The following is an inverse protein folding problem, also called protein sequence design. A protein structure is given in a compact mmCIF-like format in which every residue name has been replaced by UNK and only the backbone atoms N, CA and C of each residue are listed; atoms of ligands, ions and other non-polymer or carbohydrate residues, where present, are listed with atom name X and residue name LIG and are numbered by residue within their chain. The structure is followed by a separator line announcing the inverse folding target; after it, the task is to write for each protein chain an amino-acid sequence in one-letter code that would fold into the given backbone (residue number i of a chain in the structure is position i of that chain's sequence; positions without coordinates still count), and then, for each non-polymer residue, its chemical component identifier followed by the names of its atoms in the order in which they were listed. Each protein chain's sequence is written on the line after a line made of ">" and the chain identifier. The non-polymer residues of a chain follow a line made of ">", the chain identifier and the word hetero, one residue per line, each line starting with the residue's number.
data_IF_165527299217
#
_entry.id   IF_165527299217
#
_cell.length_a   1.000
_cell.length_b   1.000
_cell.length_c   1.000
_cell.angle_alpha   90.00
_cell.angle_beta   90.00
_cell.angle_gamma   90.00
#
_symmetry.space_group_name_H-M   'P 1'
#
loop_
_entity.id
_entity.type
_entity.pdbx_description
1 polymer ?
#
# COMPACT_ATOMS: atom_id res chain seq x y z
N UNK A 1 -40.96 -10.20 -14.37
CA UNK A 1 -39.35 -10.40 -14.80
C UNK A 1 -38.56 -9.48 -13.73
N UNK A 2 -37.75 -10.31 -13.23
CA UNK A 2 -36.55 -9.89 -11.94
C UNK A 2 -35.34 -9.42 -12.83
N UNK A 3 -35.33 -8.12 -12.50
CA UNK A 3 -34.01 -7.68 -13.10
C UNK A 3 -32.32 -8.01 -12.17
N UNK A 4 -31.83 -8.79 -13.20
CA UNK A 4 -30.76 -9.05 -12.83
C UNK A 4 -29.73 -7.74 -12.91
N UNK A 5 -29.85 -7.35 -11.69
CA UNK A 5 -28.80 -6.34 -11.32
C UNK A 5 -27.51 -6.35 -11.82
N UNK A 6 -26.52 -6.20 -12.53
CA UNK A 6 -25.06 -6.35 -12.73
C UNK A 6 -24.45 -5.96 -11.73
N UNK A 7 -23.85 -6.19 -10.53
CA UNK A 7 -22.73 -5.13 -9.62
C UNK A 7 -21.74 -5.44 -10.90
N UNK A 8 -21.26 -3.83 -11.06
CA UNK A 8 -19.48 -3.48 -12.07
C UNK A 8 -18.52 -4.52 -11.62
N UNK A 9 -18.35 -5.40 -12.07
CA UNK A 9 -17.04 -6.46 -11.43
C UNK A 9 -15.72 -5.46 -11.36
N UNK A 10 -15.74 -4.13 -12.22
CA UNK A 10 -14.56 -3.70 -12.29
C UNK A 10 -14.65 -2.09 -11.84
N UNK A 11 -14.24 -1.21 -11.28
CA UNK A 11 -14.37 0.38 -11.14
C UNK A 11 -14.43 0.81 -12.60
N UNK A 12 -15.42 2.06 -12.50
CA UNK A 12 -15.61 2.57 -13.58
C UNK A 12 -14.63 3.24 -14.35
N UNK A 13 -13.91 3.80 -15.10
CA UNK A 13 -13.11 4.10 -16.21
C UNK A 13 -13.01 5.61 -15.14
N UNK A 14 -13.49 6.57 -14.56
CA UNK A 14 -13.63 7.94 -13.70
C UNK A 14 -13.01 7.81 -12.31
N UNK A 15 -12.65 6.34 -12.09
CA UNK A 15 -12.38 5.78 -10.54
C UNK A 15 -10.74 6.49 -10.66
N UNK A 16 -10.37 6.32 -12.01
CA UNK A 16 -8.83 6.53 -12.30
C UNK A 16 -8.62 7.73 -13.07
N UNK A 17 -9.77 8.66 -13.20
CA UNK A 17 -10.25 9.90 -13.67
C UNK A 17 -9.73 10.56 -13.00
N UNK A 18 -8.29 11.60 -13.37
CA UNK A 18 -8.40 13.17 -13.01
C UNK A 18 -9.11 13.92 -12.44
N UNK A 19 -10.18 13.70 -11.59
CA UNK A 19 -10.49 14.79 -10.43
C UNK A 19 -10.07 14.24 -9.15
N UNK A 20 -8.56 13.95 -8.64
CA UNK A 20 -8.25 14.30 -7.23
C UNK A 20 -8.67 15.28 -6.40
N UNK A 21 -8.90 14.86 -5.56
CA UNK A 21 -9.52 15.68 -4.26
C UNK A 21 -8.12 16.07 -3.80
N UNK A 22 -8.44 17.55 -2.91
CA UNK A 22 -7.57 18.23 -2.64
C UNK A 22 -6.94 16.75 -1.39
N UNK A 23 -5.38 16.47 -1.36
CA UNK A 23 -5.12 15.57 -0.29
C UNK A 23 -5.18 16.17 1.10
N UNK A 24 -5.74 15.23 1.72
CA UNK A 24 -5.56 15.73 3.34
C UNK A 24 -4.96 16.01 4.29
N UNK A 25 -4.58 16.13 5.13
CA UNK A 25 -3.84 16.56 5.86
C UNK A 25 -2.81 15.71 6.23
N UNK A 26 -3.60 14.31 6.59
CA UNK A 26 -2.77 13.05 6.87
C UNK A 26 -2.28 12.37 5.48
N UNK A 27 -2.75 12.53 4.48
CA UNK A 27 -1.84 12.18 2.94
C UNK A 27 -0.65 12.77 3.24
N UNK A 28 -0.58 14.28 3.70
CA UNK A 28 0.60 15.06 3.14
C UNK A 28 1.91 14.45 4.58
N UNK A 29 1.06 14.43 5.21
CA UNK A 29 2.21 13.75 6.48
C UNK A 29 2.73 12.51 6.04
N UNK A 30 1.69 11.82 5.38
CA UNK A 30 2.30 10.15 5.21
C UNK A 30 3.30 10.45 3.70
N UNK A 31 3.50 11.03 3.18
CA UNK A 31 3.84 11.73 1.71
C UNK A 31 5.66 12.57 2.49
N UNK A 32 5.75 13.13 3.17
CA UNK A 32 6.31 13.89 4.03
C UNK A 32 7.56 12.70 4.51
N UNK A 33 6.63 11.79 5.25
CA UNK A 33 7.51 10.80 6.11
C UNK A 33 8.09 9.78 5.42
N UNK A 34 7.31 9.65 3.84
CA UNK A 34 8.06 8.31 2.95
C UNK A 34 9.69 9.42 2.21
N UNK A 35 9.29 10.52 2.39
CA UNK A 35 10.12 11.25 1.57
C UNK A 35 11.81 11.38 2.62
N UNK A 36 11.65 11.73 3.66
CA UNK A 36 12.19 11.83 4.89
C UNK A 36 13.09 10.24 5.22
N UNK A 37 11.69 9.43 5.03
CA UNK A 37 12.37 8.18 5.51
C UNK A 37 13.70 7.55 4.42
N UNK A 38 13.14 8.05 2.94
CA UNK A 38 13.86 7.38 1.66
C UNK A 38 15.25 8.18 1.83
N UNK A 39 15.30 9.56 2.05
CA UNK A 39 16.11 10.04 2.31
C UNK A 39 17.62 9.65 3.37
N UNK A 40 16.62 9.23 4.88
CA UNK A 40 17.15 8.74 5.90
C UNK A 40 17.85 7.58 5.57
N UNK A 41 17.24 6.64 5.00
CA UNK A 41 17.59 5.56 4.29
C UNK A 41 19.15 5.46 3.35
N UNK A 42 18.74 6.39 2.59
CA UNK A 42 20.27 6.52 1.59
C UNK A 42 21.52 7.41 2.02
N UNK A 43 21.03 7.78 3.59
CA UNK A 43 22.53 8.30 4.15
C UNK A 43 23.16 7.38 4.78
N UNK A 44 21.89 6.42 5.40
CA UNK A 44 22.69 5.29 6.33
C UNK A 44 22.73 3.78 5.63
N UNK A 45 22.91 3.56 4.36
CA UNK A 45 23.20 2.39 3.55
C UNK A 45 23.73 2.94 2.46
N UNK A 46 25.27 2.35 2.66
CA UNK A 46 26.01 2.69 1.92
C UNK A 46 26.56 1.96 0.62
N UNK A 47 25.62 0.45 0.31
CA UNK A 47 25.45 0.03 -0.58
C UNK A 47 24.98 0.36 -2.19
N UNK A 48 25.38 0.04 -3.30
CA UNK A 48 25.01 0.43 -4.59
C UNK A 48 23.92 1.14 -4.49
N UNK A 49 23.39 2.22 -5.63
CA UNK A 49 22.28 2.47 -5.45
C UNK A 49 21.09 1.82 -5.74
N UNK A 50 20.90 0.80 -7.44
CA UNK A 50 20.66 -0.27 -7.79
C UNK A 50 19.80 -1.69 -6.12
N UNK A 51 20.96 -1.64 -5.52
CA UNK A 51 21.02 -2.91 -5.00
C UNK A 51 20.16 -2.32 -3.18
N UNK A 52 20.23 -0.78 -2.75
CA UNK A 52 19.46 -0.08 -1.77
C UNK A 52 17.98 -0.18 -2.42
N UNK A 53 17.35 0.45 -3.79
CA UNK A 53 16.12 -0.21 -4.44
C UNK A 53 15.88 -1.12 -4.10
N UNK A 54 16.51 -2.35 -5.06
CA UNK A 54 16.22 -3.83 -5.10
C UNK A 54 15.69 -4.06 -3.13
N UNK A 55 16.48 -3.73 -2.16
CA UNK A 55 15.96 -4.28 -0.48
C UNK A 55 14.68 -3.48 -0.63
N UNK A 56 14.84 -2.18 -0.76
CA UNK A 56 13.44 -1.52 -0.73
C UNK A 56 12.04 -2.21 -1.25
N UNK A 57 12.25 -2.51 -2.48
CA UNK A 57 11.13 -3.72 -2.92
C UNK A 57 11.18 -5.32 -2.35
N UNK A 58 12.20 -5.86 -1.34
CA UNK A 58 12.09 -6.53 -0.78
C UNK A 58 11.29 -6.47 0.19
N UNK A 59 11.26 -5.27 1.08
CA UNK A 59 11.00 -5.19 2.10
C UNK A 59 9.51 -5.28 2.14
N UNK A 60 8.84 -5.21 0.81
CA UNK A 60 7.24 -4.83 0.76
C UNK A 60 7.00 -6.36 1.06
N UNK A 61 8.31 -6.91 0.23
CA UNK A 61 7.23 -8.45 0.37
C UNK A 61 7.62 -8.94 1.98
N UNK A 62 8.52 -8.96 2.64
CA UNK A 62 8.28 -8.74 3.94
C UNK A 62 7.61 -8.55 4.64
N UNK A 63 6.97 -7.34 4.94
CA UNK A 63 5.73 -6.44 5.65
C UNK A 63 4.61 -7.34 5.10
N UNK A 64 4.70 -8.08 3.92
CA UNK A 64 3.45 -8.63 3.47
C UNK A 64 3.18 -10.01 3.91
N UNK A 65 4.43 -10.16 4.10
CA UNK A 65 4.47 -11.80 4.90
C UNK A 65 4.24 -11.41 6.38
N UNK A 66 4.89 -10.21 7.28
CA UNK A 66 4.17 -10.00 8.60
C UNK A 66 2.45 -10.02 8.38
N UNK A 67 1.70 -9.17 7.53
CA UNK A 67 0.47 -8.64 7.33
C UNK A 67 -0.40 -10.52 7.10
N UNK A 68 -0.07 -11.43 6.59
CA UNK A 68 -0.41 -12.51 6.22
C UNK A 68 -0.45 -13.49 7.58
N UNK A 69 1.06 -13.09 8.17
CA UNK A 69 0.92 -13.98 9.21
C UNK A 69 0.00 -13.17 10.60
N UNK A 70 -0.08 -12.06 10.45
CA UNK A 70 -1.25 -11.91 11.48
C UNK A 70 -2.49 -11.84 11.35
N UNK A 71 -2.89 -12.30 10.00
CA UNK A 71 -4.27 -13.13 9.59
C UNK A 71 -4.16 -14.14 9.58
N UNK A 72 -3.37 -15.15 9.65
CA UNK A 72 -3.41 -16.51 9.65
C UNK A 72 -3.34 -16.80 11.75
N UNK A 73 -2.89 -15.29 12.17
CA UNK A 73 -2.87 -15.35 13.44
C UNK A 73 -4.62 -15.09 14.32
N UNK A 74 -5.16 -14.04 13.39
CA UNK A 74 -6.43 -13.79 13.76
C UNK A 74 -7.32 -14.77 13.36
N UNK A 75 -7.66 -15.86 12.01
CA UNK A 75 -8.42 -16.61 12.12
C UNK A 75 -7.79 -17.90 12.74
N UNK A 76 -7.01 -17.82 13.49
CA UNK A 76 -6.56 -19.05 14.42
C UNK A 76 -5.68 -20.02 13.45
N UNK A 77 -6.21 -20.05 12.47
CA UNK A 77 -5.71 -21.52 11.45
C UNK A 77 -4.88 -22.42 11.97
N UNK A 78 -3.48 -22.21 12.80
CA UNK A 78 -2.63 -22.90 12.95
C UNK A 78 -3.04 -23.18 14.28
N UNK A 79 -3.60 -24.84 14.75
CA UNK A 79 -3.90 -24.99 15.88
C UNK A 79 -3.27 -25.33 16.79
N UNK A 80 -2.21 -25.64 16.97
CA UNK A 80 -1.25 -24.97 17.39
C UNK A 80 -0.84 -24.22 18.17
N UNK A 81 -0.89 -23.21 17.76
CA UNK A 81 -0.92 -22.31 18.52
C UNK A 81 -2.24 -20.96 18.89
N UNK A 82 -3.13 -21.65 18.17
CA UNK A 82 -4.81 -20.90 18.60
C UNK A 82 -4.78 -19.31 17.74
N UNK A 83 -5.58 -18.40 18.15
CA UNK A 83 -5.43 -17.58 17.74
C UNK A 83 -4.40 -16.13 18.85
N UNK A 84 -3.44 -15.96 18.04
CA UNK A 84 -2.42 -14.87 18.08
C UNK A 84 -2.28 -13.74 17.82
N UNK A 85 -3.53 -13.13 17.43
CA UNK A 85 -3.26 -11.75 16.51
C UNK A 85 -4.84 -11.12 16.54
N UNK A 86 -4.67 -9.98 16.63
CA UNK A 86 -6.31 -8.69 16.40
C UNK A 86 -6.00 -8.18 15.23
N UNK A 87 -7.32 -8.11 14.22
CA UNK A 87 -7.79 -7.48 13.18
C UNK A 87 -6.90 -6.15 13.18
N UNK A 88 -6.94 -5.42 14.44
CA UNK A 88 -5.73 -4.04 14.65
C UNK A 88 -4.37 -4.52 14.09
N UNK A 89 -3.45 -5.42 14.70
CA UNK A 89 -2.48 -6.12 14.28
C UNK A 89 -2.43 -5.93 12.85
N UNK A 90 -3.27 -7.06 12.35
CA UNK A 90 -3.86 -7.10 10.72
C UNK A 90 -3.51 -5.77 9.91
N UNK A 91 -4.09 -4.70 10.37
CA UNK A 91 -4.13 -3.24 9.83
C UNK A 91 -2.66 -2.60 9.81
N UNK A 92 -1.92 -2.54 11.19
CA UNK A 92 -0.76 -2.22 11.49
C UNK A 92 0.37 -2.96 10.17
N UNK A 93 -0.08 -3.59 10.37
CA UNK A 93 0.41 -4.42 9.20
C UNK A 93 0.91 -4.31 7.77
N UNK A 94 -0.52 -3.88 7.36
CA UNK A 94 -1.09 -3.45 6.12
C UNK A 94 -0.60 -2.11 6.04
N UNK A 95 -0.65 -1.62 7.00
CA UNK A 95 0.15 0.15 6.90
C UNK A 95 1.48 0.17 6.55
N UNK A 96 2.34 -0.82 7.25
CA UNK A 96 3.33 -1.01 6.74
C UNK A 96 4.05 -1.69 5.74
N UNK A 97 3.09 -2.12 5.20
CA UNK A 97 2.99 -2.86 3.64
C UNK A 97 2.50 -1.43 2.74
N UNK A 98 2.02 -0.50 2.86
CA UNK A 98 1.84 0.43 1.89
C UNK A 98 2.84 1.04 2.30
N UNK A 99 2.87 1.39 3.49
CA UNK A 99 4.34 2.65 3.39
C UNK A 99 5.90 2.22 3.06
N UNK A 100 6.13 0.71 3.22
CA UNK A 100 7.03 0.35 2.40
C UNK A 100 6.43 0.14 1.21
N UNK A 101 5.93 0.09 0.31
CA UNK A 101 5.64 0.28 -0.93
C UNK A 101 6.25 1.52 -1.45
N UNK A 102 5.24 2.55 -0.73
CA UNK A 102 5.01 4.04 -1.05
C UNK A 102 6.57 4.78 -1.38
N UNK A 103 7.53 3.67 -0.19
CA UNK A 103 8.87 4.10 0.11
C UNK A 103 9.73 3.76 -1.31
N UNK A 104 9.72 2.35 -1.28
CA UNK A 104 10.08 1.76 -2.79
C UNK A 104 9.57 2.46 -3.95
N UNK A 105 8.56 2.73 -4.35
CA UNK A 105 7.94 3.67 -5.37
C UNK A 105 8.57 4.99 -5.22
N UNK A 106 8.89 5.87 -4.19
CA UNK A 106 9.45 6.85 -4.43
C UNK A 106 10.42 6.78 -4.66
N UNK A 107 11.36 5.60 -4.36
CA UNK A 107 12.42 5.45 -4.84
C UNK A 107 13.20 5.31 -6.17
N UNK A 108 12.17 4.47 -6.79
CA UNK A 108 12.40 4.02 -8.31
C UNK A 108 11.65 5.46 -9.33
N UNK A 109 10.89 6.03 -8.41
CA UNK A 109 10.58 7.53 -9.96
C UNK A 109 11.54 8.65 -9.53
N UNK A 110 12.56 8.61 -8.68
CA UNK A 110 14.00 9.38 -8.69
C UNK A 110 14.38 8.86 -10.36
N UNK A 111 14.72 7.45 -10.45
CA UNK A 111 15.23 6.89 -11.82
C UNK A 111 14.18 7.46 -12.87
N UNK A 112 13.21 7.10 -12.95
CA UNK A 112 12.18 6.88 -13.71
C UNK A 112 12.27 8.40 -14.31
N UNK A 113 12.33 9.52 -13.66
CA UNK A 113 12.16 10.93 -14.38
C UNK A 113 12.75 11.86 -14.51
N UNK A 114 13.88 11.73 -13.49
CA UNK A 114 14.99 12.84 -13.20
C UNK A 114 14.24 14.00 -12.27
N UNK A 115 14.93 14.87 -11.82
CA UNK A 115 14.90 15.70 -11.10
C UNK A 115 13.07 16.79 -10.98
N UNK A 116 12.31 16.71 -12.71
CA UNK A 116 11.69 17.56 -12.89
C UNK A 116 10.13 16.74 -12.59
N UNK A 117 9.71 15.89 -13.05
CA UNK A 117 8.46 15.20 -12.47
C UNK A 117 7.92 14.10 -11.64
N UNK A 118 7.51 14.05 -11.31
CA UNK A 118 6.77 12.79 -10.28
C UNK A 118 5.75 12.64 -11.00
N UNK A 119 5.20 11.18 -11.61
CA UNK A 119 4.29 10.63 -11.70
C UNK A 119 3.37 9.78 -10.87
N UNK A 120 4.36 9.02 -10.30
CA UNK A 120 4.16 8.77 -8.93
C UNK A 120 4.10 9.42 -7.92
N UNK A 121 3.29 10.48 -7.54
CA UNK A 121 3.39 11.37 -6.34
C UNK A 121 2.75 10.35 -5.32
N UNK A 122 3.64 10.35 -4.10
CA UNK A 122 2.84 9.63 -2.79
C UNK A 122 1.52 9.93 -2.87
N UNK A 123 1.49 10.88 -2.35
CA UNK A 123 0.11 11.43 -2.44
C UNK A 123 -1.02 10.82 -3.68
N UNK A 124 -0.23 11.33 -4.82
CA UNK A 124 -1.41 10.52 -6.22
C UNK A 124 -1.41 9.28 -5.99
N UNK A 125 -0.59 8.08 -5.84
CA UNK A 125 -0.92 6.62 -5.13
C UNK A 125 -1.84 6.67 -4.20
N UNK A 126 -1.95 7.09 -2.78
CA UNK A 126 -2.99 7.37 -1.93
C UNK A 126 -3.82 7.83 -1.76
N UNK A 127 -4.26 9.23 -2.86
CA UNK A 127 -5.42 9.70 -3.66
C UNK A 127 -6.15 8.28 -3.96
N UNK A 128 -6.09 8.06 -5.21
CA UNK A 128 -6.12 6.40 -6.16
C UNK A 128 -6.99 5.94 -5.06
N UNK A 129 -5.57 5.26 -3.78
CA UNK A 129 -6.43 4.29 -3.04
C UNK A 129 -7.56 4.97 -2.07
N UNK A 130 -7.62 6.04 -2.09
CA UNK A 130 -8.54 6.68 -1.33
C UNK A 130 -9.97 6.78 -1.78
N UNK A 131 -9.86 7.25 -3.45
CA UNK A 131 -11.04 7.13 -4.42
C UNK A 131 -11.80 5.60 -4.46
N UNK A 132 -10.77 4.52 -4.60
CA UNK A 132 -11.06 3.13 -4.44
C UNK A 132 -11.95 2.67 -3.16
N UNK A 133 -11.52 3.38 -1.91
CA UNK A 133 -12.15 3.46 -0.43
C UNK A 133 -13.32 4.02 -0.55
N UNK A 134 -13.46 4.81 -1.03
CA UNK A 134 -14.30 5.84 -0.73
C UNK A 134 -16.00 5.21 -1.83
N UNK A 135 -15.51 4.84 -2.93
CA UNK A 135 -16.29 4.42 -3.75
C UNK A 135 -17.20 3.22 -3.08
N UNK A 136 -16.33 2.45 -2.62
CA UNK A 136 -16.15 1.00 -1.68
C UNK A 136 -17.40 1.51 -0.98
N UNK A 137 -17.39 1.99 -0.07
CA UNK A 137 -17.81 2.80 1.18
C UNK A 137 -19.08 4.03 1.18
N UNK A 138 -18.72 4.83 0.45
CA UNK A 138 -20.03 5.93 -0.02
C UNK A 138 -21.27 5.17 -1.38
N UNK A 139 -21.04 3.91 -1.66
CA UNK A 139 -22.52 3.59 -2.04
C UNK A 139 -23.65 3.62 -0.85
N UNK A 140 -23.50 4.39 0.01
CA UNK A 140 -24.75 3.90 1.26
C UNK A 140 -25.59 4.65 1.19
N UNK A 141 -26.37 4.88 -0.26
CA UNK A 141 -28.11 5.11 0.38
C UNK A 141 -28.83 3.82 -0.67
N UNK A 142 -28.02 3.12 -1.47
CA UNK A 142 -28.97 2.08 -2.29
C UNK A 142 -28.03 0.72 -2.65
N UNK A 143 -26.84 1.12 -2.48
CA UNK A 143 -25.96 0.00 -3.05
C UNK A 143 -26.36 -1.64 -2.14
N UNK A 144 -26.78 -2.62 -3.09
CA UNK A 144 -26.76 -3.86 -2.92
C UNK A 144 -25.01 -4.05 -2.22
N UNK A 145 -25.34 -4.31 -0.80
CA UNK A 145 -24.06 -4.89 -0.42
C UNK A 145 -22.73 -5.61 -0.66
N UNK A 146 -21.64 -5.22 -1.06
CA UNK A 146 -20.56 -6.24 -1.94
C UNK A 146 -20.84 -7.80 -0.90
N UNK A 147 -20.83 -8.97 -2.01
CA UNK A 147 -20.48 -9.91 -1.01
C UNK A 147 -19.14 -9.59 -0.11
N UNK A 148 -19.45 -9.97 1.01
CA UNK A 148 -18.75 -9.36 2.07
C UNK A 148 -17.26 -9.78 2.03
N UNK A 149 -16.21 -7.96 1.93
CA UNK A 149 -14.83 -8.36 1.47
C UNK A 149 -14.25 -8.76 2.25
N UNK A 150 -13.72 -10.36 1.70
CA UNK A 150 -13.29 -11.39 3.11
C UNK A 150 -11.29 -9.77 2.65
N UNK A 151 -11.04 -10.09 4.39
CA UNK A 151 -9.25 -9.46 3.97
C UNK A 151 -9.21 -10.19 3.10
N UNK A 152 -9.18 -11.86 3.41
CA UNK A 152 -8.16 -12.71 2.93
C UNK A 152 -7.93 -12.00 1.11
N UNK A 153 -9.22 -11.74 0.18
CA UNK A 153 -9.07 -11.49 -1.09
C UNK A 153 -7.95 -10.84 -1.21
N UNK A 154 -8.18 -9.61 -0.34
CA UNK A 154 -6.91 -8.31 -0.30
C UNK A 154 -5.81 -8.43 -0.11
N UNK A 155 -5.70 -9.28 1.28
CA UNK A 155 -4.11 -9.78 1.51
C UNK A 155 -3.92 -10.60 0.23
N UNK A 156 -4.47 -11.44 -0.17
CA UNK A 156 -4.02 -12.46 -1.39
C UNK A 156 -3.75 -11.71 -2.66
N UNK A 157 -4.64 -10.30 -2.72
CA UNK A 157 -4.21 -9.75 -4.33
C UNK A 157 -2.83 -8.67 -3.91
N UNK A 158 -2.57 -8.24 -2.17
CA UNK A 158 -1.59 -7.77 -1.91
C UNK A 158 -0.06 -8.66 -2.06
N UNK A 159 -0.72 -10.01 -2.01
CA UNK A 159 0.85 -11.01 -2.07
C UNK A 159 1.47 -11.22 -3.58
N UNK A 160 -0.12 -10.96 -4.69
CA UNK A 160 0.08 -11.58 -5.77
C UNK A 160 1.02 -10.71 -6.52
N UNK A 161 0.90 -9.23 -5.95
CA UNK A 161 0.94 -7.97 -6.21
C UNK A 161 2.28 -7.46 -5.58
N UNK A 162 3.10 -7.66 -5.38
CA UNK A 162 4.52 -7.59 -4.19
C UNK A 162 5.29 -8.45 -5.23
N UNK A 163 4.65 -10.10 -5.08
CA UNK A 163 5.68 -11.01 -5.95
C UNK A 163 5.73 -10.25 -7.22
N UNK A 164 4.95 -9.88 -8.80
CA UNK A 164 5.54 -9.34 -9.35
C UNK A 164 6.25 -7.79 -9.03
N UNK A 165 5.96 -7.19 -8.43
CA UNK A 165 7.09 -6.01 -8.20
C UNK A 165 8.51 -6.42 -7.79
N UNK A 166 8.93 -7.29 -6.57
CA UNK A 166 9.52 -8.17 -6.91
C UNK A 166 10.26 -8.94 -8.27
N UNK A 167 9.29 -9.46 -8.83
CA UNK A 167 9.39 -9.87 -10.14
C UNK A 167 10.24 -9.09 -11.36
N UNK A 168 9.76 -8.23 -11.56
CA UNK A 168 10.19 -6.96 -11.65
C UNK A 168 11.89 -6.51 -12.07
N UNK A 169 12.30 -6.72 -11.09
CA UNK A 169 13.48 -6.15 -10.50
C UNK A 169 14.23 -7.05 -10.84
N UNK A 170 13.98 -8.57 -11.10
CA UNK A 170 15.06 -9.59 -11.72
C UNK A 170 15.71 -8.81 -12.73
N UNK A 171 15.57 -8.23 -13.53
CA UNK A 171 16.09 -7.95 -14.95
C UNK A 171 15.31 -6.73 -15.14
N UNK A 172 15.89 -5.71 -14.43
CA UNK A 172 16.03 -3.96 -14.13
C UNK A 172 16.25 -3.03 -15.90
N UNK A 173 15.61 -3.77 -16.64
CA UNK A 173 15.37 -2.81 -18.06
C UNK A 173 14.19 -1.49 -17.30
N UNK A 174 14.34 -0.35 -18.14
CA UNK A 174 13.65 0.70 -17.95
C UNK A 174 12.18 0.65 -17.82
N UNK A 175 11.99 -0.64 -19.31
CA UNK A 175 10.54 -0.85 -19.31
C UNK A 175 9.70 -1.54 -17.86
N UNK A 176 10.95 -2.59 -17.54
CA UNK A 176 10.50 -3.17 -16.21
C UNK A 176 10.56 -2.14 -14.86
N UNK A 177 10.84 -1.39 -14.95
CA UNK A 177 11.00 -0.46 -13.62
C UNK A 177 9.31 0.29 -13.55
N UNK A 178 8.76 0.95 -14.61
CA UNK A 178 7.62 1.33 -14.86
C UNK A 178 6.61 0.40 -14.41
N UNK A 179 6.91 -1.36 -15.18
CA UNK A 179 6.29 -2.02 -14.28
C UNK A 179 6.00 -2.34 -12.85
N UNK A 180 7.33 -2.60 -12.34
CA UNK A 180 7.64 -2.06 -10.79
C UNK A 180 6.66 -1.50 -10.41
N UNK A 181 7.05 -0.28 -10.82
CA UNK A 181 6.64 1.14 -9.94
C UNK A 181 4.41 1.25 -10.06
N UNK A 182 3.86 0.36 -11.23
CA UNK A 182 2.82 -0.12 -11.30
C UNK A 182 2.55 -1.01 -10.23
N UNK A 183 3.62 -2.44 -10.03
CA UNK A 183 3.01 -3.29 -9.23
C UNK A 183 3.19 -2.60 -7.52
N UNK A 184 3.94 -1.68 -7.38
CA UNK A 184 4.20 -0.98 -6.25
C UNK A 184 3.03 0.00 -5.74
N UNK A 185 2.09 0.53 -6.88
CA UNK A 185 1.05 1.66 -6.52
C UNK A 185 -0.28 0.79 -6.17
N UNK A 186 -0.38 -0.91 -6.94
CA UNK A 186 -1.59 -1.59 -6.86
C UNK A 186 -1.02 -2.39 -5.26
N UNK A 187 0.40 -2.68 -5.08
CA UNK A 187 0.42 -3.24 -3.47
C UNK A 187 -0.36 -2.28 -2.62
N UNK A 188 -0.02 -0.88 -2.65
CA UNK A 188 -0.80 0.86 -1.76
C UNK A 188 -2.16 0.43 -1.62
N UNK A 189 -2.76 0.32 -3.31
CA UNK A 189 -4.22 0.35 -3.07
C UNK A 189 -4.47 -1.28 -2.60
N UNK A 190 -4.12 -2.13 -2.58
CA UNK A 190 -4.59 -3.65 -2.00
C UNK A 190 -4.41 -3.75 -0.49
N UNK A 191 -3.46 -2.85 0.02
CA UNK A 191 -2.75 -2.62 1.62
C UNK A 191 -4.50 -1.89 1.53
N UNK A 192 -4.15 -0.49 1.47
CA UNK A 192 -5.53 0.37 1.83
C UNK A 192 -6.64 -0.35 1.76
N UNK A 193 -7.13 -1.00 1.24
CA UNK A 193 -8.16 -1.74 1.03
C UNK A 193 -8.81 -2.78 1.80
N UNK A 194 -7.18 -3.26 2.09
CA UNK A 194 -7.50 -4.58 3.29
C UNK A 194 -7.65 -3.75 4.62
N UNK A 195 -7.30 -2.68 4.77
CA UNK A 195 -7.45 -2.01 5.69
C UNK A 195 -8.94 -1.43 6.19
N UNK A 196 -9.38 -1.22 5.32
CA UNK A 196 -10.68 -0.99 4.83
C UNK A 196 -11.88 -1.88 4.89
N UNK A 197 -11.15 -2.99 4.59
CA UNK A 197 -12.36 -4.23 5.14
C UNK A 197 -12.18 -4.57 6.19
N UNK A 198 -11.24 -4.24 7.02
CA UNK A 198 -11.45 -4.32 9.01
C UNK A 198 -12.19 -3.09 9.53
N UNK A 199 -12.94 -1.86 8.69
CA UNK A 199 -13.70 -1.23 9.43
C UNK A 199 -12.92 0.04 9.64
N UNK A 200 -11.55 0.29 9.14
CA UNK A 200 -10.41 1.10 9.81
C UNK A 200 -10.26 2.08 8.56
N UNK A 201 -10.00 3.17 9.11
CA UNK A 201 -10.00 4.70 8.21
C UNK A 201 -8.44 4.29 7.64
N UNK A 202 -8.25 3.85 6.42
CA UNK A 202 -6.61 3.63 6.01
C UNK A 202 -6.26 4.87 6.13
N UNK A 203 -6.48 6.17 5.89
CA UNK A 203 -5.50 7.27 6.02
C UNK A 203 -5.06 7.68 7.02
N UNK A 204 -5.88 7.22 8.07
CA UNK A 204 -6.13 7.39 9.62
C UNK A 204 -4.99 6.62 10.28
N UNK A 205 -5.25 5.02 9.89
CA UNK A 205 -4.06 4.11 9.78
C UNK A 205 -2.20 4.51 9.68
N UNK A 206 -2.58 4.73 8.31
CA UNK A 206 -1.32 4.83 7.74
C UNK A 206 -0.74 6.31 8.09
N UNK A 207 -1.47 7.13 8.88
CA UNK A 207 -0.82 8.39 9.10
C UNK A 207 -0.56 8.36 10.61
N UNK A 208 -0.85 7.05 11.18
CA UNK A 208 -0.13 6.91 12.67
C UNK A 208 0.96 6.08 12.18
N UNK A 209 1.14 5.07 11.39
CA UNK A 209 2.45 4.46 11.12
C UNK A 209 3.29 5.41 10.54
N UNK A 210 3.09 6.49 9.70
CA UNK A 210 4.04 7.99 9.27
C UNK A 210 4.85 8.29 10.46
N UNK A 211 4.16 9.01 11.31
CA UNK A 211 4.00 9.58 12.70
C UNK A 211 4.94 8.72 13.09
N UNK A 212 4.74 7.36 13.63
CA UNK A 212 5.27 6.20 14.24
C UNK A 212 6.83 6.31 13.42
N UNK A 213 7.51 5.94 12.56
CA UNK A 213 8.32 5.82 11.71
C UNK A 213 9.14 6.95 11.30
N UNK A 214 8.63 8.55 11.51
CA UNK A 214 9.30 9.48 11.47
C UNK A 214 9.33 9.99 13.43
N UNK A 215 8.88 9.55 14.12
CA UNK A 215 9.52 9.49 15.59
C UNK A 215 10.81 8.63 15.81
N UNK A 216 10.90 7.72 15.07
CA UNK A 216 12.00 6.41 14.79
C UNK A 216 13.35 6.85 13.77
N UNK A 217 13.55 8.12 13.18
CA UNK A 217 14.43 8.30 12.26
C UNK A 217 14.68 9.64 12.75
N UNK A 218 14.25 10.49 13.86
CA UNK A 218 14.65 11.35 14.58
C UNK A 218 14.97 11.21 15.89
N UNK A 219 14.90 10.04 16.05
CA UNK A 219 15.92 9.61 17.67
C UNK A 219 16.98 9.49 17.45
N UNK A 220 17.82 10.37 18.59
CA UNK A 220 19.24 10.18 19.23
C UNK A 220 19.84 8.40 18.89
N UNK A 221 20.46 8.68 17.74
CA UNK A 221 21.66 7.31 17.15
C UNK A 221 20.82 6.31 16.13
N UNK A 222 19.78 6.82 15.57
CA UNK A 222 19.10 6.51 14.19
C UNK A 222 20.34 6.51 13.57
#
# INVERSE_FOLDING_TARGET
>A
MTEHITTPTTPPEWMWGSRALAPTAELFAVATAVIDVAAWLDRHDTRPPIERKTLRVLKVAEETGEAVAAWIGVTGQNPRKGVTATRRDVARELSDVAFSALTALHSLDEDLRGPERCACDPVDALAEAYQAWRWINGHTETATPLPDPDVTDWLLDTVATAGHAAAALLYPEPDRLIDAAGYLAGVVTCACLGIAALGIDPNTQLAETARAVAARIDAPGA
#
